data_IF_992912340701
#
_entry.id   IF_992912340701
#
_cell.length_a   1.000
_cell.length_b   1.000
_cell.length_c   1.000
_cell.angle_alpha   90.00
_cell.angle_beta   90.00
_cell.angle_gamma   90.00
#
_symmetry.space_group_name_H-M   'P 1'
#
loop_
_entity.id
_entity.type
_entity.pdbx_description
1 polymer ?
#
# COMPACT_ATOMS: atom_id res chain seq x y z
N UNK A 1 -6.28 -34.67 -37.76
CA UNK A 1 -5.26 -33.76 -36.95
C UNK A 1 -5.07 -32.71 -37.81
N UNK A 2 -5.60 -32.50 -38.84
CA UNK A 2 -5.51 -30.95 -39.30
C UNK A 2 -6.39 -30.60 -39.40
N UNK A 3 -7.85 -30.53 -39.03
CA UNK A 3 -8.10 -29.57 -38.00
C UNK A 3 -8.33 -29.04 -36.81
N UNK A 4 -7.14 -29.57 -36.28
CA UNK A 4 -6.81 -29.41 -34.83
C UNK A 4 -5.98 -28.06 -35.23
N UNK A 5 -5.28 -27.83 -36.40
CA UNK A 5 -4.04 -27.43 -36.31
C UNK A 5 -4.75 -26.00 -36.59
N UNK A 6 -5.25 -25.78 -38.12
CA UNK A 6 -6.17 -25.05 -37.89
C UNK A 6 -7.17 -23.94 -37.64
N UNK A 7 -7.78 -24.63 -36.67
CA UNK A 7 -8.07 -23.79 -35.18
C UNK A 7 -7.39 -23.15 -34.05
N UNK A 8 -5.53 -23.71 -33.98
CA UNK A 8 -4.62 -23.02 -32.76
C UNK A 8 -4.23 -21.73 -33.77
N UNK A 9 -3.97 -22.30 -35.72
CA UNK A 9 -3.70 -20.95 -36.10
C UNK A 9 -4.41 -19.54 -35.85
N UNK A 10 -6.13 -20.06 -36.50
CA UNK A 10 -7.21 -19.46 -36.47
C UNK A 10 -7.25 -18.19 -35.45
N UNK A 11 -6.95 -19.13 -33.84
CA UNK A 11 -6.87 -18.39 -32.43
C UNK A 11 -5.77 -17.87 -32.17
N UNK A 12 -5.03 -18.08 -32.88
CA UNK A 12 -3.40 -17.28 -32.59
C UNK A 12 -3.13 -15.87 -33.37
N UNK A 13 -4.17 -15.70 -34.40
CA UNK A 13 -4.48 -14.70 -35.41
C UNK A 13 -4.88 -13.93 -34.61
N UNK A 14 -6.12 -14.35 -34.68
CA UNK A 14 -7.00 -13.47 -33.87
C UNK A 14 -6.70 -12.77 -32.20
N UNK A 15 -5.84 -13.52 -31.68
CA UNK A 15 -5.55 -13.00 -30.44
C UNK A 15 -4.62 -12.01 -30.87
N UNK A 16 -4.01 -12.18 -31.84
CA UNK A 16 -2.66 -11.51 -32.30
C UNK A 16 -3.72 -10.01 -32.66
N UNK A 17 -4.86 -10.27 -33.44
CA UNK A 17 -5.49 -8.96 -33.51
C UNK A 17 -6.02 -7.94 -32.49
N UNK A 18 -6.60 -8.68 -31.26
CA UNK A 18 -6.52 -8.69 -30.82
C UNK A 18 -5.62 -7.56 -29.45
N UNK A 19 -4.78 -8.24 -29.48
CA UNK A 19 -3.18 -7.68 -28.85
C UNK A 19 -3.03 -6.52 -29.61
N UNK A 20 -3.03 -6.56 -30.84
CA UNK A 20 -2.56 -5.56 -31.68
C UNK A 20 -3.49 -4.27 -31.96
N UNK A 21 -4.58 -3.97 -31.67
CA UNK A 21 -5.50 -3.11 -31.54
C UNK A 21 -5.43 -2.55 -29.98
N UNK A 22 -4.83 -3.11 -29.27
CA UNK A 22 -4.30 -2.76 -27.44
C UNK A 22 -3.23 -1.65 -27.44
N UNK A 23 -2.11 -1.18 -28.98
CA UNK A 23 -1.20 -0.55 -29.22
C UNK A 23 -1.89 1.18 -28.42
N UNK A 24 -1.24 1.01 -27.43
CA UNK A 24 -1.14 2.57 -27.17
C UNK A 24 -2.09 3.51 -26.22
N UNK A 25 -2.96 3.37 -25.64
CA UNK A 25 -3.60 4.05 -24.61
C UNK A 25 -2.83 3.59 -23.22
N UNK A 26 -1.40 4.29 -23.20
CA UNK A 26 -0.63 4.37 -21.90
C UNK A 26 -1.26 4.49 -20.94
N UNK A 27 -1.89 3.69 -20.32
CA UNK A 27 -2.43 4.11 -18.87
C UNK A 27 -1.68 4.04 -17.86
N UNK A 28 -1.40 5.86 -17.06
CA UNK A 28 -0.44 5.63 -16.47
C UNK A 28 -0.72 5.13 -15.17
N UNK A 29 -0.60 4.25 -13.91
CA UNK A 29 -0.72 3.82 -12.85
C UNK A 29 -0.92 5.24 -12.13
N UNK A 30 -1.31 5.56 -11.10
CA UNK A 30 -1.60 6.42 -9.71
C UNK A 30 -0.89 5.66 -8.58
N UNK A 31 -0.79 4.31 -8.42
CA UNK A 31 0.15 3.73 -7.56
C UNK A 31 1.36 4.10 -7.84
N UNK A 32 1.91 3.76 -6.57
CA UNK A 32 3.52 3.86 -6.25
C UNK A 32 4.05 3.28 -7.09
N UNK A 33 4.89 4.02 -8.13
CA UNK A 33 5.56 3.07 -8.68
C UNK A 33 7.34 2.74 -8.13
N UNK A 34 7.92 1.61 -8.95
CA UNK A 34 9.46 1.67 -8.28
C UNK A 34 10.34 2.18 -9.39
N UNK A 35 11.53 3.06 -9.03
CA UNK A 35 12.12 3.65 -9.88
C UNK A 35 13.39 2.68 -10.59
N UNK A 36 13.14 3.00 -12.13
CA UNK A 36 13.86 2.63 -12.23
C UNK A 36 15.20 2.94 -13.40
N UNK A 37 14.67 4.05 -14.06
CA UNK A 37 15.49 5.02 -14.36
C UNK A 37 16.45 5.74 -13.27
N UNK A 38 17.79 6.01 -13.94
CA UNK A 38 19.02 6.13 -13.30
C UNK A 38 19.18 8.03 -12.62
N UNK A 39 18.28 8.66 -14.10
CA UNK A 39 18.40 9.80 -13.51
C UNK A 39 17.25 10.78 -12.24
N UNK A 40 16.25 9.15 -12.57
CA UNK A 40 15.37 9.72 -10.75
C UNK A 40 15.95 9.30 -9.94
N UNK A 41 16.72 7.78 -9.97
CA UNK A 41 17.20 7.06 -8.64
C UNK A 41 18.53 7.95 -8.28
N UNK A 42 19.18 8.55 -8.74
CA UNK A 42 20.09 9.48 -8.10
C UNK A 42 19.30 10.63 -7.43
N UNK A 43 18.11 11.20 -7.82
CA UNK A 43 17.43 12.09 -6.66
C UNK A 43 16.77 11.39 -5.24
N UNK A 44 16.55 10.12 -5.65
CA UNK A 44 16.37 9.30 -4.41
C UNK A 44 17.05 8.74 -3.63
N UNK A 45 18.32 8.43 -4.41
CA UNK A 45 19.46 7.66 -3.47
C UNK A 45 19.70 8.24 -2.29
N UNK A 46 19.87 10.02 -2.06
CA UNK A 46 19.81 10.27 -0.50
C UNK A 46 18.88 9.91 0.25
N UNK A 47 17.70 9.67 0.06
CA UNK A 47 16.61 8.69 1.15
C UNK A 47 17.24 7.69 1.39
N UNK A 48 17.30 6.34 0.31
CA UNK A 48 18.01 5.20 0.36
C UNK A 48 18.76 4.94 1.38
N UNK A 49 20.28 5.53 1.29
CA UNK A 49 21.06 5.73 2.18
C UNK A 49 21.07 5.79 3.09
N UNK A 50 20.25 6.93 3.35
CA UNK A 50 19.93 7.58 5.31
C UNK A 50 19.10 6.95 5.86
N UNK A 51 17.83 5.76 5.08
CA UNK A 51 16.84 5.00 5.10
C UNK A 51 18.12 3.69 6.14
N UNK A 52 19.07 3.36 5.33
CA UNK A 52 20.10 2.36 5.18
C UNK A 52 20.95 2.55 6.56
N UNK A 53 21.15 4.03 6.41
CA UNK A 53 22.07 4.68 7.73
C UNK A 53 21.05 4.10 9.39
N UNK A 54 19.95 4.49 9.06
CA UNK A 54 18.94 4.76 10.20
C UNK A 54 19.03 3.34 10.95
N UNK A 55 18.67 2.40 10.21
CA UNK A 55 18.31 0.89 10.36
C UNK A 55 19.61 0.12 10.85
N UNK A 56 21.03 0.58 10.25
CA UNK A 56 21.95 0.06 10.96
C UNK A 56 22.50 0.93 12.14
N UNK A 57 21.74 1.71 12.59
CA UNK A 57 22.17 2.67 13.89
C UNK A 57 21.88 2.16 15.07
N UNK A 58 22.60 1.48 15.96
CA UNK A 58 22.47 1.49 17.25
C UNK A 58 21.13 2.13 17.91
N UNK A 59 20.25 1.26 18.29
CA UNK A 59 19.24 2.33 19.47
C UNK A 59 18.02 2.63 18.37
N UNK A 60 18.63 2.74 17.12
CA UNK A 60 17.27 3.43 16.50
C UNK A 60 16.32 2.12 16.02
N UNK A 61 15.12 2.16 16.29
CA UNK A 61 14.16 1.48 16.12
C UNK A 61 12.85 1.89 15.22
N UNK A 62 12.44 2.78 15.75
CA UNK A 62 11.35 3.66 15.03
C UNK A 62 11.95 4.89 14.36
N UNK A 63 11.93 4.38 12.93
CA UNK A 63 11.80 5.75 11.72
C UNK A 63 11.21 6.31 10.92
N UNK A 64 10.62 7.59 11.16
CA UNK A 64 9.60 8.03 10.33
C UNK A 64 10.12 8.50 9.17
N UNK A 65 9.86 8.52 7.95
CA UNK A 65 9.37 9.39 6.62
C UNK A 65 8.51 10.07 6.71
N UNK A 66 8.70 11.50 6.64
CA UNK A 66 7.89 11.93 6.82
C UNK A 66 8.12 13.08 5.54
N UNK A 67 6.72 13.73 5.14
CA UNK A 67 6.87 14.44 4.11
C UNK A 67 5.13 14.78 3.63
N UNK A 68 4.47 15.79 2.77
CA UNK A 68 3.09 15.68 2.26
C UNK A 68 2.55 14.96 1.69
N UNK A 69 1.04 14.84 1.71
CA UNK A 69 0.57 14.06 0.79
C UNK A 69 1.13 14.40 -0.80
N UNK A 70 1.45 12.81 -1.34
CA UNK A 70 1.95 12.83 -2.90
C UNK A 70 3.34 13.77 -2.82
N UNK A 71 4.15 13.83 -1.84
CA UNK A 71 5.29 13.51 -1.74
C UNK A 71 6.38 12.48 -2.33
N UNK A 72 5.69 11.52 -2.47
CA UNK A 72 6.59 10.21 -3.09
C UNK A 72 6.76 9.13 -2.11
N UNK A 73 6.96 9.27 -0.52
CA UNK A 73 6.84 8.56 0.74
C UNK A 73 6.77 6.83 0.30
N UNK A 74 6.19 6.31 -0.27
CA UNK A 74 5.29 4.70 -1.07
C UNK A 74 6.61 4.79 -2.04
N UNK A 75 6.69 5.80 -3.18
CA UNK A 75 7.76 5.45 -4.11
C UNK A 75 8.90 5.10 -3.91
N UNK A 76 9.29 5.73 -2.95
CA UNK A 76 10.80 5.74 -2.15
C UNK A 76 10.82 4.16 -1.19
N UNK A 77 9.82 4.19 -0.64
CA UNK A 77 9.70 2.89 0.33
C UNK A 77 9.58 1.60 -0.47
N UNK A 78 8.46 1.27 -1.46
CA UNK A 78 8.96 0.31 -2.73
C UNK A 78 10.03 0.45 -3.53
N UNK A 79 11.17 1.23 -3.73
CA UNK A 79 12.18 1.28 -4.59
C UNK A 79 13.42 0.40 -3.49
N UNK A 80 12.87 1.64 -2.29
CA UNK A 80 14.03 0.83 -1.32
C UNK A 80 13.99 -0.87 -1.11
N UNK A 81 12.37 -1.57 -0.89
CA UNK A 81 11.85 -2.40 -0.73
C UNK A 81 12.90 -3.34 -1.86
N UNK A 82 12.75 -2.95 -3.37
CA UNK A 82 13.29 -3.58 -4.78
C UNK A 82 14.83 -4.35 -4.59
N UNK A 83 15.56 -2.59 -4.18
CA UNK A 83 16.74 -2.94 -3.89
C UNK A 83 17.67 -3.74 -3.08
N UNK A 84 17.08 -3.69 -2.07
CA UNK A 84 17.76 -3.91 -0.43
C UNK A 84 16.69 -5.58 -0.12
N UNK A 85 16.11 -5.95 -1.08
CA UNK A 85 15.71 -7.59 -1.16
C UNK A 85 16.30 -8.51 -0.35
N UNK A 86 17.57 -8.53 -1.33
CA UNK A 86 18.49 -9.40 -0.52
C UNK A 86 19.12 -9.18 1.02
N UNK A 87 19.21 -7.81 1.48
CA UNK A 87 19.90 -7.66 2.94
C UNK A 87 18.34 -7.51 4.00
N UNK A 88 17.41 -7.39 3.46
CA UNK A 88 16.15 -6.98 4.62
C UNK A 88 14.77 -8.09 4.15
N UNK A 89 14.23 -7.72 5.26
CA UNK A 89 13.14 -8.94 4.61
C UNK A 89 12.27 -7.87 5.49
N UNK A 90 10.80 -7.68 4.54
CA UNK A 90 9.91 -6.47 4.54
C UNK A 90 8.92 -6.87 4.82
N UNK A 91 8.15 -6.29 5.48
CA UNK A 91 6.71 -6.43 6.19
C UNK A 91 5.88 -5.25 6.32
N UNK A 92 4.57 -5.23 4.89
CA UNK A 92 4.52 -3.99 5.17
C UNK A 92 2.80 -4.17 5.34
N UNK A 93 2.19 -2.78 5.86
CA UNK A 93 0.95 -3.00 6.62
C UNK A 93 0.46 -1.09 6.25
N UNK A 94 -0.76 -1.58 5.72
CA UNK A 94 -1.42 -0.09 5.45
C UNK A 94 -2.97 0.02 5.42
N UNK A 95 -3.20 0.88 6.26
CA UNK A 95 -4.59 1.20 7.25
C UNK A 95 -5.85 2.06 6.47
N UNK A 96 -5.40 1.97 4.69
CA UNK A 96 -6.61 2.94 3.57
C UNK A 96 -7.83 2.71 4.25
N UNK A 97 -8.18 1.46 4.32
CA UNK A 97 -9.86 1.21 4.18
C UNK A 97 -10.55 1.05 5.71
N UNK A 98 -10.43 1.79 6.21
CA UNK A 98 -11.33 1.98 7.54
C UNK A 98 -11.91 3.62 6.81
N UNK A 99 -13.07 3.91 7.25
CA UNK A 99 -14.48 4.84 7.12
C UNK A 99 -13.76 5.44 8.72
N UNK A 100 -13.55 7.00 8.59
CA UNK A 100 -13.74 8.05 9.43
C UNK A 100 -15.16 7.73 10.16
N UNK A 101 -14.86 7.19 11.71
CA UNK A 101 -15.54 7.43 12.67
C UNK A 101 -15.73 8.55 13.31
N UNK A 102 -16.94 9.15 13.71
CA UNK A 102 -17.43 10.45 13.92
C UNK A 102 -17.14 10.32 15.29
N UNK A 103 -15.79 10.77 15.68
CA UNK A 103 -15.18 11.09 17.18
C UNK A 103 -16.64 11.81 17.98
N UNK A 104 -17.14 11.94 18.60
CA UNK A 104 -18.32 12.28 19.25
C UNK A 104 -18.12 12.18 20.87
N UNK A 105 -17.16 11.44 20.85
CA UNK A 105 -17.24 10.59 22.37
C UNK A 105 -15.91 9.88 22.57
N UNK A 106 -15.24 9.67 24.20
CA UNK A 106 -14.04 9.09 24.61
C UNK A 106 -13.98 7.78 24.35
N UNK A 107 -15.45 6.95 24.68
CA UNK A 107 -15.67 5.79 23.88
C UNK A 107 -15.36 5.47 22.45
N UNK A 108 -15.83 6.16 21.45
CA UNK A 108 -15.73 5.81 20.31
C UNK A 108 -14.02 6.09 19.69
N UNK A 109 -13.04 6.93 20.86
CA UNK A 109 -11.61 6.96 20.49
C UNK A 109 -11.11 5.53 21.09
N UNK A 110 -11.45 5.04 22.17
CA UNK A 110 -11.23 3.56 22.62
C UNK A 110 -11.23 2.66 21.90
N UNK A 111 -12.81 2.67 21.04
CA UNK A 111 -13.08 1.65 20.00
C UNK A 111 -12.27 2.04 18.88
N UNK A 112 -12.07 2.93 18.33
CA UNK A 112 -11.55 3.15 16.77
C UNK A 112 -9.93 2.46 17.17
N UNK A 113 -8.87 2.75 18.36
CA UNK A 113 -7.83 2.17 18.52
C UNK A 113 -7.77 0.85 18.98
N UNK A 114 -8.62 0.53 19.60
CA UNK A 114 -8.85 -1.18 19.34
C UNK A 114 -8.70 -1.85 17.88
N UNK A 115 -9.86 -1.06 17.02
CA UNK A 115 -10.08 -1.25 15.80
C UNK A 115 -8.67 -0.95 14.96
N UNK A 116 -7.79 -0.23 15.26
CA UNK A 116 -6.79 -0.02 14.47
C UNK A 116 -5.68 -1.23 14.94
N UNK A 117 -5.43 -1.61 15.92
CA UNK A 117 -4.77 -2.40 16.80
C UNK A 117 -4.70 -4.03 16.09
N UNK A 118 -6.65 -4.59 15.75
CA UNK A 118 -7.02 -5.45 15.41
C UNK A 118 -6.66 -5.29 14.02
N UNK A 119 -6.51 -4.33 13.22
CA UNK A 119 -6.34 -4.35 11.59
C UNK A 119 -4.86 -4.84 11.26
N UNK A 120 -4.15 -3.87 12.26
CA UNK A 120 -2.55 -4.10 12.21
C UNK A 120 -2.18 -5.63 12.53
N UNK A 121 -3.12 -5.96 13.92
CA UNK A 121 -2.64 -7.73 13.84
C UNK A 121 -2.65 -8.66 12.83
N UNK A 122 -4.14 -8.25 12.54
CA UNK A 122 -4.70 -9.07 11.25
C UNK A 122 -3.87 -8.70 9.74
N UNK A 123 -3.39 -7.57 9.58
CA UNK A 123 -2.27 -7.41 8.30
C UNK A 123 -0.86 -8.33 8.36
N UNK A 124 -0.51 -8.11 9.66
CA UNK A 124 1.13 -8.93 10.38
C UNK A 124 0.44 -10.11 10.11
N UNK A 125 -0.21 -10.90 10.70
CA UNK A 125 -0.39 -11.94 10.37
C UNK A 125 -0.86 -13.27 9.32
N UNK A 126 -1.45 -12.43 8.62
CA UNK A 126 -2.33 -12.65 7.17
C UNK A 126 -1.43 -11.96 5.99
N UNK A 127 -0.05 -11.68 6.07
CA UNK A 127 0.61 -11.34 5.24
C UNK A 127 1.72 -12.77 4.88
N UNK A 128 1.64 -13.64 5.74
CA UNK A 128 2.38 -14.94 5.57
C UNK A 128 2.08 -16.25 4.72
N UNK A 129 1.99 -17.18 4.53
CA UNK A 129 1.62 -18.15 4.60
C UNK A 129 0.70 -19.13 6.12
N UNK A 130 0.33 -19.97 6.26
CA UNK A 130 -0.03 -20.26 7.83
C UNK A 130 0.80 -21.21 7.84
N UNK A 131 1.42 -22.22 6.84
CA UNK A 131 2.26 -22.89 7.17
C UNK A 131 3.92 -22.48 7.85
N UNK A 132 4.24 -21.67 7.80
CA UNK A 132 5.24 -20.97 7.95
C UNK A 132 4.78 -20.38 9.67
N UNK A 133 3.35 -20.64 9.90
CA UNK A 133 3.33 -19.86 11.72
C UNK A 133 2.51 -21.08 11.95
N UNK A 134 2.63 -22.67 12.15
CA UNK A 134 2.01 -23.43 12.61
C UNK A 134 1.17 -23.35 13.51
N UNK A 135 1.80 -22.96 14.87
CA UNK A 135 1.41 -22.62 16.09
C UNK A 135 0.36 -21.67 16.45
N UNK A 136 0.17 -20.63 15.66
CA UNK A 136 -0.58 -19.23 15.52
C UNK A 136 -1.93 -19.67 16.23
N UNK A 137 -2.58 -18.92 17.29
CA UNK A 137 -4.10 -18.53 17.70
C UNK A 137 -4.73 -18.53 16.51
N UNK A 138 -4.07 -17.65 15.43
CA UNK A 138 -5.34 -17.07 14.42
C UNK A 138 -4.99 -18.06 13.15
N UNK A 139 -6.39 -19.31 13.32
CA UNK A 139 -6.74 -20.37 12.67
C UNK A 139 -7.16 -19.68 10.99
N UNK A 140 -6.85 -19.95 10.19
CA UNK A 140 -7.10 -19.66 8.62
C UNK A 140 -7.65 -20.81 8.10
N UNK A 141 -8.74 -20.23 7.22
CA UNK A 141 -9.11 -21.65 5.98
C UNK A 141 -8.39 -21.70 4.87
N UNK A 142 -7.60 -23.20 5.35
CA UNK A 142 -6.69 -23.48 4.34
C UNK A 142 -7.53 -24.56 3.31
N UNK A 143 -7.51 -24.07 1.98
CA UNK A 143 -7.78 -24.85 1.08
C UNK A 143 -7.38 -26.20 0.57
N UNK A 144 -7.52 -27.54 2.00
CA UNK A 144 -6.38 -28.39 1.42
C UNK A 144 -6.78 -29.24 0.18
N UNK A 145 -6.29 -29.18 -1.25
CA UNK A 145 -6.77 -29.58 -2.92
C UNK A 145 -7.44 -31.21 -2.31
N UNK A 146 -8.39 -32.01 -3.18
CA UNK A 146 -9.31 -33.12 -3.11
C UNK A 146 -8.30 -34.26 -2.35
N UNK A 147 -7.06 -34.23 -3.82
CA UNK A 147 -6.33 -35.44 -3.65
C UNK A 147 -5.36 -35.41 -2.15
N UNK A 148 -4.71 -34.91 -1.50
CA UNK A 148 -4.15 -34.68 -0.65
C UNK A 148 -5.17 -35.14 0.80
N UNK A 149 -6.82 -34.81 0.77
CA UNK A 149 -7.44 -35.39 1.85
C UNK A 149 -7.93 -36.66 1.23
N UNK A 150 -7.89 -37.33 0.33
CA UNK A 150 -8.12 -38.42 -0.60
C UNK A 150 -7.34 -39.37 -0.20
N UNK A 151 -5.22 -38.80 -0.21
CA UNK A 151 -4.56 -39.94 0.22
C UNK A 151 -4.25 -40.16 1.93
N UNK A 152 -4.93 -38.45 2.42
CA UNK A 152 -4.93 -38.82 4.29
C UNK A 152 -5.98 -39.76 4.50
N UNK A 153 -6.72 -39.84 3.69
CA UNK A 153 -8.04 -40.87 4.14
C UNK A 153 -7.68 -42.00 3.82
N UNK A 154 -6.88 -42.48 2.80
CA UNK A 154 -6.41 -43.65 3.05
C UNK A 154 -5.27 -44.04 3.35
N UNK A 155 -4.59 -43.24 3.66
CA UNK A 155 -3.48 -43.72 5.06
C UNK A 155 -3.92 -44.23 6.01
N UNK A 156 -5.13 -43.54 6.86
CA UNK A 156 -5.82 -43.92 7.85
C UNK A 156 -6.65 -44.98 7.53
N UNK A 157 -7.16 -45.53 6.67
CA UNK A 157 -8.10 -46.28 6.57
C UNK A 157 -7.31 -48.05 6.47
N UNK A 158 -6.05 -47.53 6.00
CA UNK A 158 -5.00 -48.93 5.44
C UNK A 158 -4.35 -48.96 6.66
N UNK A 159 -3.99 -48.00 7.33
CA UNK A 159 -3.34 -47.73 9.20
C UNK A 159 -4.32 -48.92 10.16
N UNK A 160 -5.45 -48.15 9.59
CA UNK A 160 -7.14 -49.19 10.65
C UNK A 160 -7.05 -50.33 10.22
N UNK A 161 -7.38 -50.68 9.04
CA UNK A 161 -7.01 -52.04 8.48
C UNK A 161 -5.38 -53.29 9.24
N UNK A 162 -4.20 -52.26 9.33
CA UNK A 162 -3.08 -52.89 9.86
C UNK A 162 -3.67 -53.56 11.34
N UNK A 163 -4.04 -52.65 12.03
CA UNK A 163 -4.48 -52.87 13.04
C UNK A 163 -6.05 -53.86 13.21
N UNK A 164 -6.55 -53.94 12.54
CA UNK A 164 -7.77 -54.61 12.89
C UNK A 164 -6.50 -56.18 12.13
N UNK A 165 -5.94 -56.46 11.51
CA UNK A 165 -5.52 -57.54 11.38
C UNK A 165 -4.46 -57.98 12.08
N UNK A 166 -3.50 -56.84 12.87
CA UNK A 166 -2.57 -56.95 13.95
C UNK A 166 -3.71 -57.62 15.13
N UNK A 167 -4.82 -57.49 15.21
CA UNK A 167 -5.31 -57.75 16.94
C UNK A 167 -5.94 -59.18 16.40
N UNK A 168 -6.30 -59.38 14.97
CA UNK A 168 -6.81 -60.90 14.51
C UNK A 168 -5.78 -61.60 14.67
N UNK A 169 -4.79 -61.82 14.33
CA UNK A 169 -4.07 -62.68 14.16
C UNK A 169 -3.06 -63.02 15.24
N UNK A 170 -3.36 -61.85 16.68
CA UNK A 170 -3.00 -61.97 17.77
C UNK A 170 -1.24 -61.63 17.78
N UNK A 171 -0.68 -61.03 16.59
CA UNK A 171 0.61 -60.42 16.65
C UNK A 171 1.22 -60.07 17.54
N UNK A 172 0.66 -59.56 18.89
CA UNK A 172 1.32 -59.05 20.03
C UNK A 172 2.07 -59.84 20.98
N UNK A 173 1.99 -61.29 20.91
CA UNK A 173 3.16 -62.15 21.20
C UNK A 173 4.38 -62.33 20.35
N UNK A 174 4.10 -61.54 18.95
CA UNK A 174 5.55 -61.40 18.68
C UNK A 174 6.21 -60.49 18.92
N UNK A 175 5.31 -59.27 19.96
CA UNK A 175 6.30 -57.96 20.39
C UNK A 175 6.96 -58.39 21.91
N UNK A 176 6.63 -59.70 22.22
CA UNK A 176 7.04 -60.51 23.81
C UNK A 176 8.40 -61.08 23.60
N UNK A 177 9.53 -60.65 23.73
CA UNK A 177 10.89 -61.55 24.02
C UNK A 177 10.62 -62.56 24.87
N UNK A 178 10.02 -63.23 25.21
CA UNK A 178 9.91 -64.62 25.89
C UNK A 178 9.43 -65.85 24.48
N UNK A 179 8.95 -65.03 23.71
CA UNK A 179 8.46 -65.88 22.51
C UNK A 179 9.64 -65.92 21.48
N UNK A 180 10.65 -65.51 21.56
CA UNK A 180 11.50 -65.12 20.69
C UNK A 180 12.47 -66.55 20.60
N UNK A 181 12.23 -67.45 20.08
CA UNK A 181 13.05 -69.01 19.78
C UNK A 181 13.59 -68.78 18.40
N UNK A 182 14.82 -69.21 17.78
CA UNK A 182 15.17 -69.63 16.84
C UNK A 182 14.64 -70.73 15.94
N UNK A 183 14.12 -71.65 16.33
CA UNK A 183 13.62 -72.15 15.73
C UNK A 183 11.98 -72.22 14.94
N UNK A 184 11.64 -71.10 15.15
CA UNK A 184 9.97 -70.64 15.10
C UNK A 184 10.32 -70.09 13.21
N UNK A 185 9.34 -70.15 12.33
CA UNK A 185 9.31 -69.48 11.13
C UNK A 185 9.01 -68.06 11.40
N UNK A 186 10.31 -67.35 11.39
CA UNK A 186 10.51 -66.11 11.69
C UNK A 186 8.46 -65.54 10.43
N UNK A 187 7.70 -65.12 10.78
CA UNK A 187 6.25 -64.13 10.27
C UNK A 187 6.47 -63.06 9.79
N UNK A 188 7.63 -62.83 8.96
CA UNK A 188 7.70 -61.53 8.32
C UNK A 188 6.79 -60.44 7.94
N UNK A 189 5.25 -60.69 7.48
CA UNK A 189 4.20 -60.54 7.73
C UNK A 189 3.35 -59.72 8.78
N UNK A 190 3.98 -60.19 9.88
CA UNK A 190 3.34 -59.82 11.24
C UNK A 190 4.28 -59.19 11.97
N UNK A 191 5.73 -59.23 11.45
CA UNK A 191 6.09 -58.04 12.09
C UNK A 191 6.46 -56.91 11.40
N UNK A 192 6.27 -56.96 10.02
CA UNK A 192 5.72 -55.56 9.12
C UNK A 192 4.62 -55.09 9.46
N UNK A 193 3.53 -55.55 9.78
CA UNK A 193 2.16 -55.21 10.28
C UNK A 193 2.48 -54.49 11.49
N UNK A 194 3.48 -55.09 12.72
CA UNK A 194 3.38 -54.18 13.50
C UNK A 194 4.37 -53.19 13.85
N UNK A 195 5.18 -53.31 13.09
CA UNK A 195 5.46 -51.85 12.50
C UNK A 195 5.03 -50.59 12.01
N UNK A 196 4.51 -51.27 11.38
CA UNK A 196 2.91 -49.58 10.78
C UNK A 196 2.16 -49.56 11.98
N UNK A 197 1.75 -50.22 12.37
CA UNK A 197 1.00 -50.03 13.90
C UNK A 197 1.70 -49.08 14.80
N UNK A 198 2.65 -49.58 15.47
CA UNK A 198 3.37 -48.80 16.33
C UNK A 198 3.74 -46.96 15.47
N UNK A 199 4.29 -47.52 14.43
CA UNK A 199 4.86 -46.17 13.55
C UNK A 199 3.29 -44.94 13.65
N UNK A 200 2.18 -45.77 13.51
CA UNK A 200 0.74 -45.06 13.35
C UNK A 200 0.81 -44.44 14.81
N UNK A 201 1.18 -45.14 16.20
CA UNK A 201 0.44 -44.86 17.25
C UNK A 201 1.25 -43.87 17.71
N UNK A 202 2.80 -43.69 17.15
CA UNK A 202 4.07 -42.69 17.81
C UNK A 202 3.57 -41.60 16.97
N UNK A 203 3.29 -41.59 15.47
CA UNK A 203 2.69 -40.37 14.67
C UNK A 203 1.00 -39.56 15.66
N UNK A 204 0.47 -40.78 16.38
CA UNK A 204 -0.95 -40.11 17.05
C UNK A 204 -0.09 -39.49 17.84
N UNK A 205 0.49 -40.17 18.89
CA UNK A 205 0.90 -39.72 19.96
C UNK A 205 1.66 -38.55 20.01
N UNK A 206 2.75 -37.69 18.76
CA UNK A 206 3.33 -36.77 18.40
C UNK A 206 2.15 -35.93 18.16
N UNK A 207 1.18 -36.23 17.44
CA UNK A 207 -0.31 -35.13 17.21
C UNK A 207 -0.67 -34.87 18.37
N UNK A 208 -0.82 -35.48 19.44
CA UNK A 208 -1.77 -35.33 20.63
C UNK A 208 -0.83 -34.34 21.40
N UNK A 209 0.55 -34.40 21.67
CA UNK A 209 1.35 -33.93 22.02
C UNK A 209 1.49 -32.10 21.43
N UNK A 210 1.54 -32.28 20.20
CA UNK A 210 1.10 -30.77 19.28
C UNK A 210 0.05 -30.38 19.74
N UNK A 211 -1.15 -30.97 19.53
CA UNK A 211 -2.56 -30.23 20.56
C UNK A 211 -2.30 -29.57 21.72
N UNK A 212 -1.93 -30.83 22.71
CA UNK A 212 -2.26 -30.30 24.08
C UNK A 212 -0.89 -29.18 23.91
N UNK A 213 0.32 -29.04 23.52
CA UNK A 213 0.60 -27.68 23.44
C UNK A 213 0.62 -26.83 22.76
N UNK A 214 -0.62 -26.78 21.60
CA UNK A 214 -0.95 -25.51 21.09
C UNK A 214 -2.40 -25.24 21.70
N UNK A 215 -2.96 -25.79 22.69
CA UNK A 215 -3.90 -25.67 23.14
C UNK A 215 -3.54 -24.76 24.98
N UNK A 216 -2.76 -24.11 24.87
CA UNK A 216 -3.35 -23.31 26.06
C UNK A 216 -4.88 -23.07 26.49
N UNK A 217 -5.13 -24.00 27.34
CA UNK A 217 -6.70 -23.66 27.34
C UNK A 217 -7.28 -22.81 27.72
N UNK A 218 -7.31 -21.45 27.34
CA UNK A 218 -7.86 -20.10 27.79
C UNK A 218 -9.71 -21.16 26.97
N UNK A 219 -10.52 -20.73 27.52
CA UNK A 219 -12.02 -20.98 27.51
C UNK A 219 -12.28 -20.21 26.20
N UNK A 220 -11.97 -21.04 24.96
CA UNK A 220 -12.37 -20.93 23.67
C UNK A 220 -14.06 -21.37 23.61
N UNK A 221 -14.91 -20.70 23.44
CA UNK A 221 -15.99 -21.09 23.38
C UNK A 221 -16.02 -21.50 22.06
N UNK A 222 -16.86 -22.46 21.32
CA UNK A 222 -16.40 -23.30 19.94
C UNK A 222 -17.57 -22.75 19.17
N UNK A 223 -17.94 -21.77 19.41
CA UNK A 223 -18.73 -20.51 18.40
C UNK A 223 -18.40 -19.74 18.04
N UNK A 224 -17.76 -19.44 16.72
CA UNK A 224 -17.12 -18.31 16.05
C UNK A 224 -17.62 -16.60 16.30
N UNK A 225 -18.59 -16.57 17.61
CA UNK A 225 -18.36 -15.34 18.05
C UNK A 225 -17.68 -14.72 19.25
N UNK A 226 -16.99 -14.04 18.88
CA UNK A 226 -16.14 -12.88 19.84
C UNK A 226 -17.67 -12.57 20.84
N UNK A 227 -17.91 -13.70 21.51
CA UNK A 227 -18.47 -12.85 22.74
C UNK A 227 -17.26 -11.74 23.43
N UNK A 228 -17.07 -10.87 22.79
CA UNK A 228 -16.37 -10.21 24.48
C UNK A 228 -17.33 -9.80 25.63
N UNK A 229 -16.71 -10.80 26.55
CA UNK A 229 -17.39 -10.73 27.66
C UNK A 229 -16.64 -9.31 28.75
N UNK A 230 -18.26 -8.80 29.16
CA UNK A 230 -18.23 -7.15 28.52
C UNK A 230 -17.87 -6.85 30.57
N UNK A 231 -17.23 -7.62 30.73
CA UNK A 231 -16.53 -6.39 32.20
C UNK A 231 -15.20 -6.59 33.10
N UNK A 232 -14.52 -7.42 31.91
CA UNK A 232 -13.06 -7.36 33.23
C UNK A 232 -11.89 -7.02 31.79
N UNK A 233 -11.98 -7.11 30.69
CA UNK A 233 -11.05 -6.94 29.54
C UNK A 233 -11.04 -5.81 28.61
N UNK A 234 -11.87 -4.83 29.05
CA UNK A 234 -12.13 -4.10 28.45
C UNK A 234 -10.65 -3.00 28.54
N UNK A 235 -9.49 -2.68 29.78
CA UNK A 235 -8.77 -1.46 29.66
C UNK A 235 -7.09 -2.33 29.17
N UNK A 236 -7.32 -3.87 28.66
CA UNK A 236 -5.79 -3.95 27.90
C UNK A 236 -5.94 -4.24 26.10
N UNK A 237 -5.07 -3.38 25.93
CA UNK A 237 -4.21 -3.21 24.42
C UNK A 237 -4.89 -4.53 24.12
N UNK A 238 -5.35 -4.68 22.65
CA UNK A 238 -4.88 -5.87 22.25
C UNK A 238 -3.14 -6.69 21.58
N UNK A 239 -2.74 -5.78 21.77
CA UNK A 239 -1.36 -5.86 21.14
C UNK A 239 -0.64 -6.73 22.45
N UNK A 240 -0.74 -6.21 23.66
CA UNK A 240 -0.33 -6.66 24.99
C UNK A 240 -1.15 -7.97 25.03
N UNK A 241 -2.64 -8.29 24.52
CA UNK A 241 -3.24 -9.79 24.27
C UNK A 241 -2.36 -10.64 23.56
N UNK A 242 -1.89 -10.27 22.65
CA UNK A 242 -1.61 -11.26 21.76
C UNK A 242 0.09 -10.95 21.50
N UNK A 243 0.64 -10.25 22.45
CA UNK A 243 2.48 -9.91 22.29
C UNK A 243 2.76 -11.36 22.08
N UNK A 244 2.75 -12.51 22.46
CA UNK A 244 3.59 -13.96 22.12
C UNK A 244 3.04 -14.26 20.75
N UNK A 245 1.96 -14.25 20.67
CA UNK A 245 1.78 -14.68 18.72
C UNK A 245 2.70 -13.72 17.86
N UNK A 246 2.58 -12.07 18.64
CA UNK A 246 3.87 -11.18 17.29
C UNK A 246 5.24 -11.49 17.61
N UNK A 247 5.46 -11.87 18.84
CA UNK A 247 6.95 -12.23 19.35
C UNK A 247 7.38 -13.87 18.22
N UNK A 248 6.17 -14.90 18.22
CA UNK A 248 6.72 -15.70 17.45
C UNK A 248 6.25 -15.76 16.13
N UNK A 249 5.40 -14.87 15.44
CA UNK A 249 5.30 -14.70 13.92
C UNK A 249 6.76 -13.65 13.88
N UNK A 250 7.28 -13.20 14.25
CA UNK A 250 8.74 -12.69 13.78
C UNK A 250 9.93 -13.49 14.17
N UNK A 251 9.54 -14.27 15.39
CA UNK A 251 10.53 -15.63 15.64
C UNK A 251 10.89 -16.48 14.35
N UNK A 252 9.70 -16.76 13.87
CA UNK A 252 9.25 -17.81 12.28
C UNK A 252 9.73 -17.35 11.68
N UNK A 253 9.24 -15.97 10.96
CA UNK A 253 9.30 -15.24 10.10
C UNK A 253 10.45 -14.74 9.31
N UNK A 254 11.34 -14.12 10.17
CA UNK A 254 12.29 -13.82 10.14
C UNK A 254 12.47 -12.05 9.53
N UNK A 255 11.15 -11.72 9.32
CA UNK A 255 11.12 -9.98 8.80
C UNK A 255 11.91 -9.13 10.18
N UNK A 256 12.65 -8.36 9.74
CA UNK A 256 13.61 -7.60 10.05
C UNK A 256 13.31 -5.79 9.85
N UNK A 257 11.99 -5.70 8.55
CA UNK A 257 11.43 -4.25 8.62
C UNK A 257 10.07 -4.28 8.21
N UNK A 258 9.80 -3.51 9.49
CA UNK A 258 8.04 -3.38 9.67
C UNK A 258 7.66 -2.18 8.57
N UNK A 259 6.94 -2.08 7.84
CA UNK A 259 6.65 -0.64 7.03
C UNK A 259 5.22 -0.51 7.22
N UNK A 260 4.94 0.71 7.82
CA UNK A 260 3.57 1.06 8.23
C UNK A 260 3.11 2.46 7.83
N UNK A 261 2.42 2.01 6.72
CA UNK A 261 1.66 3.28 5.84
C UNK A 261 0.38 3.51 6.00
N UNK A 262 -0.02 4.81 5.88
CA UNK A 262 -1.61 5.33 6.19
C UNK A 262 -1.60 5.68 7.26
N UNK A 263 -0.99 5.81 8.41
CA UNK A 263 -1.29 5.84 10.08
C UNK A 263 -1.99 7.02 10.50
N UNK A 264 -1.23 7.82 9.88
CA UNK A 264 -1.62 9.52 10.15
C UNK A 264 -3.39 10.26 9.78
N UNK A 265 -3.78 8.79 8.78
CA UNK A 265 -5.67 9.26 8.65
C UNK A 265 -6.24 8.87 9.41
N UNK A 266 -6.07 8.54 10.71
CA UNK A 266 -6.79 8.69 12.23
C UNK A 266 -6.67 9.56 13.02
N UNK A 267 -5.98 10.47 13.10
CA UNK A 267 -5.38 11.15 14.14
C UNK A 267 -5.16 10.99 15.22
N UNK A 268 -4.99 9.11 15.88
CA UNK A 268 -4.78 9.19 17.17
C UNK A 268 -3.30 8.41 16.99
N UNK A 269 -2.63 9.62 18.00
CA UNK A 269 -1.35 8.94 18.28
C UNK A 269 -0.85 8.28 19.37
N UNK A 270 -1.88 7.76 19.82
CA UNK A 270 -1.68 6.69 21.33
C UNK A 270 -0.95 5.52 20.37
N UNK A 271 -1.30 5.09 18.88
CA UNK A 271 -1.44 4.25 18.06
C UNK A 271 0.11 4.06 18.26
N UNK A 272 0.78 5.00 17.65
CA UNK A 272 2.79 5.32 17.78
C UNK A 272 3.23 4.85 19.01
N UNK A 273 2.72 5.11 20.35
CA UNK A 273 2.98 4.80 21.36
C UNK A 273 2.89 3.42 21.60
N UNK A 274 2.04 2.39 21.64
CA UNK A 274 1.86 1.32 21.29
C UNK A 274 2.87 0.07 20.81
N UNK A 275 2.44 0.65 19.21
CA UNK A 275 3.61 0.25 18.24
C UNK A 275 5.33 0.55 18.99
N UNK A 276 5.23 1.51 19.59
CA UNK A 276 7.05 1.66 19.92
C UNK A 276 6.97 0.73 21.33
N UNK A 277 5.87 0.72 21.70
CA UNK A 277 6.39 -0.61 23.16
C UNK A 277 6.38 -1.57 22.83
N UNK A 278 5.86 -2.22 21.27
CA UNK A 278 6.45 -3.37 20.98
C UNK A 278 7.23 -4.01 20.16
N UNK A 279 7.95 -2.51 19.54
CA UNK A 279 8.66 -2.82 18.91
C UNK A 279 10.12 -3.19 20.43
N UNK A 280 10.35 -2.02 21.08
CA UNK A 280 10.92 -2.12 22.28
C UNK A 280 10.95 -3.92 23.07
N UNK A 281 9.71 -4.30 23.08
CA UNK A 281 9.45 -5.70 23.38
C UNK A 281 10.13 -6.70 22.01
N UNK A 282 10.08 -6.63 21.36
CA UNK A 282 10.74 -7.29 20.29
C UNK A 282 12.29 -7.48 20.65
N UNK A 283 12.69 -6.01 19.65
CA UNK A 283 13.73 -6.24 20.60
C UNK A 283 14.53 -6.47 21.61
N UNK A 284 13.84 -6.74 22.78
CA UNK A 284 15.02 -6.69 24.16
C UNK A 284 14.56 -8.71 24.26
N UNK A 285 13.92 -9.00 23.25
CA UNK A 285 13.05 -10.29 23.49
C UNK A 285 14.74 -11.81 22.84
N UNK A 286 15.02 -12.21 23.91
CA UNK A 286 15.83 -13.61 23.38
C UNK A 286 15.64 -13.94 21.95
N UNK A 287 14.20 -14.04 21.91
CA UNK A 287 13.95 -15.02 21.05
C UNK A 287 14.31 -14.32 19.60
N UNK A 288 14.41 -13.21 19.45
CA UNK A 288 14.56 -12.77 17.88
C UNK A 288 16.13 -11.95 18.18
N UNK A 289 16.52 -12.95 16.85
CA UNK A 289 18.14 -12.77 16.97
C UNK A 289 18.47 -11.38 16.64
N UNK A 290 17.93 -11.25 15.52
CA UNK A 290 17.60 -9.82 14.42
C UNK A 290 16.86 -8.44 15.03
N UNK A 291 17.49 -7.50 15.05
CA UNK A 291 17.17 -5.47 15.17
C UNK A 291 15.76 -6.28 14.04
N UNK A 292 14.57 -5.60 14.58
CA UNK A 292 13.76 -5.44 13.72
C UNK A 292 13.38 -3.93 14.23
N UNK A 293 13.34 -3.50 12.92
CA UNK A 293 13.27 -1.67 12.41
C UNK A 293 11.57 -1.44 12.00
N UNK A 294 11.09 -0.48 12.52
CA UNK A 294 9.73 0.09 12.20
C UNK A 294 9.89 1.20 11.31
N UNK A 295 9.46 1.22 10.20
CA UNK A 295 9.07 2.25 9.54
C UNK A 295 7.59 3.14 9.08
N UNK A 296 7.89 4.02 9.88
CA UNK A 296 6.30 4.74 9.58
C UNK A 296 6.49 5.29 8.28
N UNK A 297 5.41 5.87 7.40
CA UNK A 297 5.06 6.62 6.27
C UNK A 297 4.19 7.54 6.66
N UNK A 298 4.12 9.06 7.51
CA UNK A 298 3.43 9.53 7.94
C UNK A 298 3.57 10.80 7.19
N UNK A 299 2.42 11.78 7.57
CA UNK A 299 2.36 13.57 6.99
C UNK A 299 2.95 14.24 7.69
N UNK A 300 3.87 15.15 7.18
CA UNK A 300 4.65 16.66 8.19
C UNK A 300 3.31 16.80 9.20
N UNK A 301 2.02 17.36 8.81
CA UNK A 301 1.44 17.67 9.87
C UNK A 301 0.57 17.05 10.29
N UNK A 302 0.89 15.54 10.49
CA UNK A 302 0.23 14.97 11.80
C UNK A 302 0.57 15.26 13.25
N UNK A 303 1.76 15.74 13.35
CA UNK A 303 1.60 15.75 14.87
C UNK A 303 1.86 17.31 15.17
N UNK A 304 0.84 18.08 15.49
CA UNK A 304 1.02 19.20 16.13
C UNK A 304 2.14 19.82 16.96
N UNK A 305 2.37 18.77 18.07
CA UNK A 305 2.96 19.54 18.86
C UNK A 305 4.48 18.63 18.37
N UNK A 306 5.64 19.58 18.22
CA UNK A 306 6.80 19.57 17.81
C UNK A 306 7.81 18.35 18.80
N UNK A 307 7.37 18.27 20.18
CA UNK A 307 7.77 17.18 21.34
C UNK A 307 7.66 16.07 21.21
N UNK A 308 6.18 15.40 20.84
CA UNK A 308 5.68 14.51 20.69
C UNK A 308 6.05 13.63 19.54
N UNK A 309 6.43 14.42 18.73
CA UNK A 309 6.81 13.95 17.08
C UNK A 309 8.53 13.11 17.58
N UNK A 310 9.24 13.50 18.50
CA UNK A 310 10.60 13.82 18.32
C UNK A 310 10.76 12.33 19.81
N UNK A 311 9.65 12.18 20.52
CA UNK A 311 9.35 11.40 21.92
C UNK A 311 9.17 9.57 20.82
N UNK A 312 8.65 9.93 19.74
CA UNK A 312 8.26 8.38 18.96
C UNK A 312 8.83 7.56 18.38
N UNK A 313 9.85 8.45 17.55
CA UNK A 313 10.77 8.23 16.43
C UNK A 313 12.05 8.93 16.85
N UNK A 314 13.60 7.67 16.84
CA UNK A 314 14.61 7.91 17.10
C UNK A 314 15.32 8.37 15.85
N UNK A 315 14.39 8.79 15.25
CA UNK A 315 15.10 8.83 13.47
C UNK A 315 13.81 9.87 12.10
N UNK A 316 14.03 10.81 11.88
CA UNK A 316 13.18 11.36 11.06
C UNK A 316 13.81 12.12 9.84
N UNK A 317 13.19 11.10 8.49
CA UNK A 317 14.06 11.48 7.33
C UNK A 317 12.92 12.00 6.22
N UNK A 318 13.15 13.64 6.24
CA UNK A 318 11.78 14.65 6.09
C UNK A 318 11.61 14.05 4.01
N UNK A 319 10.59 14.01 3.33
CA UNK A 319 10.95 13.53 2.06
C UNK A 319 10.39 15.00 1.63
N UNK A 320 10.92 15.71 0.62
CA UNK A 320 10.96 16.95 -0.08
C UNK A 320 9.63 16.69 -1.44
N UNK A 321 9.12 17.21 -1.59
CA UNK A 321 7.76 16.24 -2.91
C UNK A 321 8.70 16.67 -4.19
N UNK A 322 8.59 15.80 -4.70
CA UNK A 322 8.77 15.10 -5.78
C UNK A 322 8.61 16.23 -7.00
N UNK A 323 7.27 17.05 -6.83
CA UNK A 323 6.63 17.91 -7.77
C UNK A 323 6.76 19.69 -6.45
N UNK A 324 7.18 20.34 -6.98
CA UNK A 324 6.90 21.89 -6.65
C UNK A 324 6.87 22.76 -7.72
N UNK A 325 6.43 24.06 -7.45
CA UNK A 325 6.54 25.02 -7.93
C UNK A 325 7.61 24.89 -9.39
N UNK A 326 9.12 25.13 -9.18
CA UNK A 326 9.62 25.20 -9.64
C UNK A 326 9.95 24.38 -10.79
N UNK A 327 9.46 23.03 -10.99
CA UNK A 327 9.94 21.53 -11.84
C UNK A 327 8.42 21.21 -12.07
N UNK A 328 7.68 21.59 -11.83
CA UNK A 328 5.88 21.67 -11.98
C UNK A 328 5.92 21.55 -13.64
N UNK A 329 6.48 22.66 -14.52
CA UNK A 329 6.65 22.37 -15.91
C UNK A 329 7.35 21.27 -16.66
N UNK A 330 8.44 21.19 -16.18
CA UNK A 330 9.06 19.86 -16.57
C UNK A 330 8.30 18.78 -16.43
N UNK A 331 7.89 18.48 -15.43
CA UNK A 331 7.48 17.11 -15.21
C UNK A 331 6.41 17.14 -16.08
N UNK A 332 5.29 18.33 -16.06
CA UNK A 332 4.27 18.42 -16.91
C UNK A 332 4.67 17.73 -18.71
N UNK A 333 5.87 18.27 -19.33
CA UNK A 333 6.18 18.23 -20.25
C UNK A 333 6.84 16.80 -20.11
N UNK A 334 7.39 16.38 -19.23
CA UNK A 334 8.16 14.94 -19.40
C UNK A 334 6.38 13.69 -19.63
N UNK A 335 5.54 14.14 -18.66
CA UNK A 335 4.87 13.68 -18.78
C UNK A 335 3.78 13.57 -20.34
N UNK A 336 4.43 14.69 -20.80
CA UNK A 336 3.57 14.56 -22.26
C UNK A 336 4.41 13.84 -23.48
N UNK A 337 6.03 13.76 -22.90
CA UNK A 337 6.36 12.74 -23.64
C UNK A 337 6.12 11.16 -23.77
N UNK A 338 5.69 10.85 -22.22
CA UNK A 338 5.97 9.41 -21.56
C UNK A 338 4.48 8.83 -22.37
N UNK A 339 3.52 9.79 -22.30
CA UNK A 339 1.99 9.61 -23.16
C UNK A 339 2.34 10.00 -24.80
N UNK A 340 3.36 9.69 -25.12
CA UNK A 340 3.69 10.24 -26.66
C UNK A 340 2.59 10.83 -27.41
N UNK A 341 2.27 11.91 -26.44
CA UNK A 341 1.47 12.93 -27.45
C UNK A 341 2.55 14.07 -27.93
N UNK A 342 2.12 14.82 -28.88
CA UNK A 342 2.73 16.05 -29.65
C UNK A 342 3.53 17.05 -28.43
N UNK A 343 4.58 17.15 -28.63
CA UNK A 343 5.53 18.09 -28.26
C UNK A 343 4.68 19.75 -28.22
N UNK A 344 3.84 19.69 -28.94
CA UNK A 344 3.63 21.18 -29.19
C UNK A 344 2.08 21.10 -28.90
N UNK A 345 1.82 20.21 -28.33
CA UNK A 345 0.06 20.09 -27.94
C UNK A 345 -0.50 20.79 -27.09
N UNK A 346 0.27 21.88 -26.15
CA UNK A 346 -0.01 23.29 -25.55
C UNK A 346 1.51 24.00 -25.83
N UNK A 347 0.76 25.35 -25.76
CA UNK A 347 1.97 26.29 -25.17
C UNK A 347 2.61 26.44 -24.66
N UNK A 348 4.11 26.85 -24.35
CA UNK A 348 4.90 27.65 -23.60
C UNK A 348 4.00 28.04 -22.61
N UNK A 349 3.25 29.14 -22.77
CA UNK A 349 2.97 30.23 -21.74
C UNK A 349 1.44 29.41 -21.03
N UNK A 350 1.05 28.84 -22.18
CA UNK A 350 -0.24 27.79 -21.07
C UNK A 350 0.54 26.89 -20.37
N UNK A 351 1.32 26.04 -20.69
CA UNK A 351 1.84 25.05 -19.76
C UNK A 351 2.24 25.78 -18.05
N UNK A 352 2.81 27.12 -18.27
CA UNK A 352 3.59 27.88 -16.98
C UNK A 352 2.03 28.67 -16.49
N UNK A 353 1.11 28.94 -16.72
CA UNK A 353 -0.10 29.28 -16.54
C UNK A 353 -0.79 28.09 -15.72
N UNK A 354 -1.24 27.02 -16.29
CA UNK A 354 -1.72 25.95 -15.88
C UNK A 354 -1.21 25.22 -14.52
N UNK A 355 0.47 25.25 -14.72
CA UNK A 355 1.22 24.89 -13.35
C UNK A 355 1.00 26.00 -12.71
N UNK A 356 1.31 27.36 -12.16
CA UNK A 356 0.45 27.66 -11.62
C UNK A 356 -0.77 28.51 -11.17
N UNK A 357 -1.95 27.52 -11.83
CA UNK A 357 -3.23 27.78 -11.40
C UNK A 357 -3.69 26.43 -10.26
N UNK A 358 -2.64 25.63 -10.81
CA UNK A 358 -2.49 24.14 -9.45
C UNK A 358 -2.37 24.56 -8.10
N UNK A 359 -3.21 25.04 -7.13
CA UNK A 359 -2.42 24.69 -5.83
C UNK A 359 -2.60 23.31 -5.34
N UNK A 360 -1.60 23.24 -4.69
CA UNK A 360 -0.99 21.82 -3.66
C UNK A 360 -0.31 20.73 -4.49
N UNK A 361 0.06 21.26 -6.45
CA UNK A 361 0.75 20.18 -7.07
C UNK A 361 1.12 19.06 -6.55
N UNK A 362 0.54 17.46 -7.24
CA UNK A 362 1.20 16.57 -6.78
C UNK A 362 0.99 15.79 -8.07
N UNK A 363 2.12 14.63 -8.00
CA UNK A 363 1.81 13.89 -9.19
C UNK A 363 0.82 13.05 -9.57
N UNK A 364 0.37 12.87 -8.66
CA UNK A 364 -1.07 11.88 -8.34
C UNK A 364 -2.16 12.84 -9.45
N UNK A 365 -2.42 13.88 -9.36
CA UNK A 365 -3.56 15.08 -9.58
C UNK A 365 -3.35 15.31 -10.92
N UNK A 366 -2.04 15.52 -10.56
CA UNK A 366 -1.25 15.74 -12.71
C UNK A 366 -1.98 14.56 -13.39
N UNK A 367 -1.04 13.23 -13.17
CA UNK A 367 -1.49 12.70 -13.88
C UNK A 367 -2.90 12.22 -13.33
N UNK A 368 -3.73 12.53 -12.79
CA UNK A 368 -5.01 12.18 -12.97
C UNK A 368 -5.89 13.35 -14.25
N UNK A 369 -5.48 14.34 -14.11
CA UNK A 369 -5.81 15.53 -15.08
C UNK A 369 -5.56 14.99 -16.24
N UNK A 370 -4.39 14.62 -16.79
CA UNK A 370 -3.69 13.62 -17.91
C UNK A 370 -4.66 12.83 -18.24
N UNK A 371 -4.60 11.60 -17.72
CA UNK A 371 -5.62 10.48 -17.88
C UNK A 371 -6.68 11.31 -18.60
N UNK A 372 -7.72 11.75 -17.45
CA UNK A 372 -9.21 12.24 -17.76
C UNK A 372 -8.58 13.24 -19.11
N UNK A 373 -8.42 13.97 -19.48
CA UNK A 373 -8.30 15.10 -20.44
C UNK A 373 -7.83 14.05 -21.75
N UNK A 374 -7.22 12.48 -21.95
CA UNK A 374 -6.59 12.26 -23.04
C UNK A 374 -8.16 11.27 -23.49
N UNK A 375 -9.03 10.54 -22.08
CA UNK A 375 -10.69 10.27 -22.51
C UNK A 375 -11.53 11.17 -23.23
N UNK A 376 -11.34 12.49 -22.63
CA UNK A 376 -12.12 13.55 -23.13
C UNK A 376 -11.87 13.61 -24.46
N UNK A 377 -10.62 14.53 -24.97
CA UNK A 377 -10.43 14.09 -25.75
C UNK A 377 -10.28 12.96 -27.09
N UNK A 378 -10.46 11.57 -26.56
CA UNK A 378 -10.76 10.72 -27.28
C UNK A 378 -12.83 10.34 -27.65
N UNK A 379 -12.87 10.84 -26.45
CA UNK A 379 -14.79 10.90 -26.66
C UNK A 379 -15.39 12.06 -27.61
N UNK A 380 -14.76 13.36 -27.23
CA UNK A 380 -14.98 14.32 -27.53
C UNK A 380 -14.47 14.81 -29.09
N UNK A 381 -13.46 13.81 -29.48
CA UNK A 381 -12.50 14.51 -30.32
C UNK A 381 -13.13 14.94 -32.39
N UNK A 382 -14.27 14.48 -32.27
CA UNK A 382 -15.02 14.78 -33.80
C UNK A 382 -15.48 16.36 -33.78
N UNK A 383 -15.31 17.12 -32.19
CA UNK A 383 -15.69 18.64 -31.88
C UNK A 383 -14.25 18.74 -32.22
N UNK A 384 -14.50 19.93 -32.84
CA UNK A 384 -12.77 20.74 -33.07
C UNK A 384 -12.56 21.97 -31.66
N UNK A 385 -12.66 21.42 -30.94
CA UNK A 385 -12.29 21.54 -29.40
C UNK A 385 -10.75 22.15 -29.34
N UNK A 386 -10.01 23.25 -28.63
CA UNK A 386 -8.88 23.53 -28.19
C UNK A 386 -8.22 22.96 -27.08
N UNK A 387 -7.29 21.86 -27.31
CA UNK A 387 -6.42 21.09 -26.57
C UNK A 387 -6.55 21.96 -24.77
N UNK A 388 -5.97 23.12 -24.82
CA UNK A 388 -5.74 23.79 -23.73
C UNK A 388 -6.73 24.12 -22.92
N UNK A 389 -8.13 24.79 -23.91
CA UNK A 389 -9.75 25.00 -23.17
C UNK A 389 -9.58 23.56 -22.40
N UNK A 390 -9.69 22.84 -23.21
CA UNK A 390 -10.04 21.14 -22.99
C UNK A 390 -8.94 20.91 -21.38
N UNK A 391 -8.15 20.95 -21.53
CA UNK A 391 -7.14 20.94 -20.40
C UNK A 391 -7.56 22.02 -19.54
N UNK A 392 -7.38 23.03 -19.38
CA UNK A 392 -8.26 23.91 -18.62
C UNK A 392 -9.37 23.17 -17.46
N UNK A 393 -10.43 23.14 -18.55
CA UNK A 393 -11.42 22.94 -17.83
C UNK A 393 -11.56 21.66 -16.84
N UNK A 394 -10.78 20.39 -17.55
CA UNK A 394 -10.52 19.58 -16.75
C UNK A 394 -9.58 19.90 -16.01
N UNK A 395 -8.62 20.32 -15.30
CA UNK A 395 -7.89 20.79 -14.21
C UNK A 395 -8.92 21.87 -13.13
N UNK A 396 -9.71 22.40 -13.69
CA UNK A 396 -10.84 23.52 -13.02
C UNK A 396 -12.16 22.46 -12.35
N UNK A 397 -12.19 21.37 -12.91
CA UNK A 397 -13.29 20.21 -12.47
C UNK A 397 -12.34 19.31 -11.24
N UNK A 398 -11.13 19.02 -11.50
CA UNK A 398 -10.00 17.99 -10.25
C UNK A 398 -9.79 19.48 -9.31
N UNK A 399 -9.86 20.63 -9.26
CA UNK A 399 -9.96 21.27 -8.18
C UNK A 399 -11.01 21.94 -7.25
N UNK A 400 -11.86 22.15 -8.23
CA UNK A 400 -12.91 22.44 -7.55
C UNK A 400 -14.28 21.56 -8.31
N UNK A 401 -13.87 20.54 -7.77
CA UNK A 401 -15.31 19.39 -8.55
C UNK A 401 -16.64 20.01 -8.01
N UNK A 402 -17.12 20.36 -6.85
CA UNK A 402 -18.71 21.02 -6.32
C UNK A 402 -18.79 22.17 -7.17
N UNK A 403 -18.00 23.33 -7.54
CA UNK A 403 -18.44 24.30 -8.55
C UNK A 403 -18.35 23.79 -10.09
N UNK A 404 -17.74 23.24 -10.21
CA UNK A 404 -17.94 22.69 -11.54
C UNK A 404 -19.42 22.10 -11.86
N UNK A 405 -19.74 20.78 -11.06
CA UNK A 405 -21.14 20.36 -11.25
C UNK A 405 -21.99 21.58 -10.96
N UNK A 406 -21.83 23.07 -10.25
CA UNK A 406 -22.73 23.56 -10.56
C UNK A 406 -22.79 24.18 -11.92
N UNK A 407 -21.75 24.57 -12.99
CA UNK A 407 -22.07 24.95 -14.52
C UNK A 407 -23.20 24.05 -15.29
N UNK A 408 -23.36 23.35 -15.24
CA UNK A 408 -24.40 22.09 -15.33
C UNK A 408 -25.85 22.77 -15.46
N UNK A 409 -26.07 23.61 -14.21
CA UNK A 409 -27.20 24.14 -13.80
C UNK A 409 -27.08 25.26 -13.76
N UNK A 410 -26.23 26.00 -14.18
CA UNK A 410 -25.84 27.66 -14.75
C UNK A 410 -25.69 28.86 -13.52
N UNK A 411 -24.98 27.81 -12.46
CA UNK A 411 -24.54 28.29 -11.13
C UNK A 411 -23.38 28.68 -10.30
N UNK A 412 -22.78 28.83 -10.17
CA UNK A 412 -21.61 28.94 -9.67
C UNK A 412 -20.54 29.87 -9.98
N UNK A 413 -19.00 29.99 -9.21
CA UNK A 413 -18.34 30.99 -9.54
C UNK A 413 -17.55 31.22 -10.69
N UNK A 414 -17.38 29.82 -11.67
CA UNK A 414 -17.02 29.65 -13.30
C UNK A 414 -17.88 30.14 -14.15
N UNK A 415 -19.46 30.04 -13.44
CA UNK A 415 -20.43 29.96 -14.59
C UNK A 415 -20.54 31.85 -14.38
N UNK A 416 -20.51 32.71 -13.94
CA UNK A 416 -20.44 33.68 -13.37
C UNK A 416 -19.90 34.40 -13.87
N UNK A 417 -18.46 34.02 -13.95
CA UNK A 417 -17.07 34.49 -14.49
C UNK A 417 -16.78 34.43 -15.93
N UNK A 418 -17.40 33.22 -16.82
CA UNK A 418 -17.59 33.07 -17.68
C UNK A 418 -19.17 34.10 -18.31
N UNK A 419 -20.18 34.47 -18.05
CA UNK A 419 -21.00 34.68 -18.20
C UNK A 419 -21.08 36.64 -18.46
N UNK A 420 -19.80 36.92 -17.35
CA UNK A 420 -19.44 38.76 -17.62
C UNK A 420 -18.43 38.26 -17.83
N UNK A 421 -17.64 37.84 -18.28
CA UNK A 421 -16.48 37.93 -19.57
C UNK A 421 -16.33 39.25 -20.23
N UNK A 422 -17.36 39.24 -20.67
CA UNK A 422 -17.40 40.81 -21.72
C UNK A 422 -17.51 41.89 -20.99
N UNK A 423 -18.32 42.19 -19.80
CA UNK A 423 -17.40 43.19 -18.87
C UNK A 423 -16.45 43.35 -17.99
N UNK A 424 -16.03 42.52 -17.60
CA UNK A 424 -14.39 42.55 -17.01
C UNK A 424 -13.21 42.88 -17.94
N UNK A 425 -13.54 42.23 -19.22
CA UNK A 425 -12.73 42.73 -20.39
C UNK A 425 -12.60 44.50 -20.72
N UNK A 426 -14.09 44.78 -20.97
CA UNK A 426 -14.65 46.33 -21.17
C UNK A 426 -13.98 46.92 -20.15
N UNK A 427 -14.29 46.94 -18.70
CA UNK A 427 -13.67 47.47 -17.64
C UNK A 427 -11.85 47.41 -17.78
N UNK A 428 -10.98 46.64 -18.03
CA UNK A 428 -9.77 46.26 -18.49
C UNK A 428 -9.47 47.25 -19.84
N UNK A 429 -10.02 46.94 -20.65
CA UNK A 429 -9.91 48.06 -21.60
C UNK A 429 -9.74 49.49 -21.67
N UNK A 430 -11.46 50.07 -21.09
CA UNK A 430 -11.42 51.54 -20.51
C UNK A 430 -10.33 51.87 -19.45
N UNK A 431 -9.87 51.02 -18.52
CA UNK A 431 -8.66 51.08 -17.36
C UNK A 431 -7.06 51.94 -18.46
N UNK A 432 -6.38 50.78 -19.60
CA UNK A 432 -5.95 50.92 -20.55
C UNK A 432 -6.08 52.31 -21.28
N UNK A 433 -7.09 52.44 -22.07
CA UNK A 433 -7.27 53.32 -22.51
C UNK A 433 -7.41 54.80 -21.68
N UNK A 434 -8.04 54.95 -20.66
CA UNK A 434 -7.12 56.04 -20.02
C UNK A 434 -5.59 56.41 -19.26
N UNK A 435 -5.09 55.37 -19.06
CA UNK A 435 -4.01 55.55 -19.59
C UNK A 435 -2.73 55.87 -20.45
N UNK A 436 -2.92 55.41 -22.06
CA UNK A 436 -2.95 55.75 -23.29
C UNK A 436 -3.17 57.48 -23.08
N UNK A 437 -4.28 57.77 -22.86
CA UNK A 437 -4.58 59.02 -23.01
C UNK A 437 -3.81 59.67 -22.06
N UNK A 438 -3.53 59.57 -21.07
CA UNK A 438 -2.87 60.25 -19.98
C UNK A 438 -1.17 60.51 -20.44
N UNK A 439 -0.59 59.12 -21.23
CA UNK A 439 0.78 59.29 -21.66
C UNK A 439 0.52 60.17 -22.61
N UNK A 440 -0.07 59.72 -23.41
CA UNK A 440 -0.38 60.79 -24.62
C UNK A 440 -0.62 62.31 -24.43
N UNK A 441 -1.10 62.33 -23.64
CA UNK A 441 -1.08 64.18 -23.30
C UNK A 441 0.11 64.56 -22.45
N UNK A 442 0.90 63.72 -22.40
CA UNK A 442 2.02 64.03 -21.31
C UNK A 442 2.91 63.87 -22.30
N UNK A 443 2.98 63.46 -23.57
CA UNK A 443 3.60 63.09 -24.75
C UNK A 443 3.25 64.35 -25.52
N UNK A 444 2.84 65.15 -25.91
CA UNK A 444 2.15 65.96 -26.79
C UNK A 444 2.66 67.61 -25.59
N UNK A 445 2.40 67.35 -24.64
CA UNK A 445 3.14 68.20 -23.45
C UNK A 445 5.02 68.48 -24.01
N UNK A 446 5.35 67.37 -23.58
CA UNK A 446 6.93 67.32 -24.22
C UNK A 446 7.21 67.82 -25.53
N UNK A 447 6.76 67.51 -26.57
CA UNK A 447 7.25 67.91 -27.70
C UNK A 447 6.33 69.24 -27.95
N UNK A 448 5.29 69.86 -27.22
CA UNK A 448 5.32 71.22 -27.68
C UNK A 448 6.57 72.02 -26.54
N UNK A 449 7.21 71.48 -25.24
CA UNK A 449 8.18 72.27 -24.71
C UNK A 449 9.47 72.59 -25.52
N UNK A 450 9.64 70.80 -26.38
CA UNK A 450 10.96 70.82 -27.03
C UNK A 450 10.76 71.71 -28.48
N UNK A 451 9.77 72.08 -28.58
CA UNK A 451 9.33 72.59 -30.38
C UNK A 451 9.61 74.24 -29.72
N UNK A 452 9.63 74.28 -28.60
CA UNK A 452 9.39 75.75 -28.19
C UNK A 452 10.92 76.51 -27.32
N UNK A 453 11.83 74.91 -27.28
CA UNK A 453 13.18 75.50 -26.60
C UNK A 453 14.22 75.42 -28.38
N UNK A 454 13.33 74.82 -29.54
CA UNK A 454 14.10 74.72 -30.57
C UNK A 454 14.02 75.86 -31.61
N UNK A 455 12.85 77.26 -30.95
CA UNK A 455 12.47 78.05 -31.97
C UNK A 455 12.77 79.58 -31.18
N UNK A 456 13.70 79.49 -30.15
CA UNK A 456 14.07 80.25 -29.64
C UNK A 456 15.71 79.89 -29.27
#
# INVERSE_FOLDING_TARGET
>A
MVNKILHKLHCSKFLQFFTKRNSEQLSISLAPKVITEESEKEKIKPYLDTLIKAINTKNVNNIALTGSYGSGKSTILKTFQKEYKSSFRFLNVSLASFNKINEESNEDSERLERLLEISILQQIIYSVNPNKIPDSHFKRILNIPFHKKAIIAFCITFWLLCLLLFWKNNYIEIVNPKNWSIDKTFDLIGVFISIIVFLGISILSYKIIELFRSSKISRVSIQGEIELNNNEIEDRSIFNQYLDEIIYFFQKTKYNILIIEDLDRFENTNIFTKLREINILLNNSNLIKEKVSFIYAISDDFFTDKKERVKFFEYIVPVIPFINYYNAEEQLKKLIKELGLEENIFSDDFISDITTFIDDIDMRLLVNIFQEFLIYKNIVGKINLNNEQLFAIITYKNMDPEDFNKLASRQGKLYSLLNNKDNYIREFIEKIDKEISEKEKILKKLTMNILIILEN
#
